data_IF_585719879306
#
_entry.id   IF_585719879306
#
_cell.length_a   1.000
_cell.length_b   1.000
_cell.length_c   1.000
_cell.angle_alpha   90.00
_cell.angle_beta   90.00
_cell.angle_gamma   90.00
#
_symmetry.space_group_name_H-M   'P 1'
#
loop_
_entity.id
_entity.type
_entity.pdbx_description
1 polymer ?
#
# COMPACT_ATOMS: atom_id res chain seq x y z
N UNK A 1 -27.86 -3.99 -1.24
CA UNK A 1 -27.43 -4.82 -1.63
C UNK A 1 -27.59 -6.27 -1.40
N UNK A 2 -27.96 -7.73 -2.13
CA UNK A 2 -28.37 -8.73 -1.73
C UNK A 2 -27.21 -9.95 -1.06
N UNK A 3 -26.34 -9.92 -1.65
CA UNK A 3 -25.10 -10.95 -1.15
C UNK A 3 -23.80 -10.08 -1.17
N UNK A 4 -23.58 -9.76 0.12
CA UNK A 4 -22.44 -9.05 0.40
C UNK A 4 -21.56 -10.23 0.79
N UNK A 5 -20.18 -9.25 0.31
CA UNK A 5 -18.78 -10.30 0.58
C UNK A 5 -18.25 -10.42 1.81
N UNK A 6 -18.17 -10.60 2.34
CA UNK A 6 -17.42 -10.56 3.87
C UNK A 6 -16.04 -11.18 4.16
N UNK A 7 -15.16 -10.67 4.49
CA UNK A 7 -14.19 -10.73 5.10
C UNK A 7 -13.34 -10.98 6.86
N UNK A 8 -12.50 -11.19 6.91
CA UNK A 8 -12.37 -10.48 8.38
C UNK A 8 -12.20 -9.14 8.83
N UNK A 9 -12.70 -8.75 9.95
CA UNK A 9 -12.59 -7.39 10.41
C UNK A 9 -11.27 -7.27 11.05
N UNK A 10 -10.78 -6.40 10.26
CA UNK A 10 -8.71 -6.20 10.43
C UNK A 10 -8.59 -4.71 11.59
N UNK A 11 -9.95 -3.95 11.83
CA UNK A 11 -9.94 -2.48 12.23
C UNK A 11 -8.71 -1.76 11.28
N UNK A 12 -8.35 -1.82 10.15
CA UNK A 12 -7.39 -0.80 10.00
C UNK A 12 -7.57 0.79 9.41
N UNK A 13 -7.02 1.34 10.13
CA UNK A 13 -6.96 2.79 9.68
C UNK A 13 -7.32 3.16 8.22
N UNK A 14 -8.01 4.05 8.25
CA UNK A 14 -8.41 4.86 6.74
C UNK A 14 -7.22 4.77 6.10
N UNK A 15 -7.07 5.06 4.63
CA UNK A 15 -5.66 5.80 3.68
C UNK A 15 -5.46 6.53 3.93
N UNK A 16 -4.01 6.74 4.51
CA UNK A 16 -3.44 7.64 3.99
C UNK A 16 -2.61 8.37 3.06
N UNK A 17 -3.48 9.35 2.29
CA UNK A 17 -2.56 9.72 0.91
C UNK A 17 -1.63 11.24 1.18
N UNK A 18 -0.60 11.09 0.86
CA UNK A 18 0.17 12.26 1.29
C UNK A 18 0.46 12.69 -0.73
N UNK A 19 -0.22 13.76 -1.15
CA UNK A 19 -0.08 14.35 -2.20
C UNK A 19 -0.17 12.92 -3.23
N UNK A 20 -0.52 12.20 -3.27
CA UNK A 20 -0.76 11.13 -4.42
C UNK A 20 -2.20 11.75 -5.56
N UNK A 21 -1.74 11.37 -6.69
CA UNK A 21 -2.46 11.26 -7.70
C UNK A 21 -3.36 10.04 -7.74
N UNK A 22 -4.61 9.91 -8.31
CA UNK A 22 -5.30 8.93 -7.84
C UNK A 22 -6.33 8.49 -9.33
N UNK A 23 -6.11 7.97 -10.51
CA UNK A 23 -7.10 7.55 -11.61
C UNK A 23 -7.51 6.43 -11.65
N UNK A 24 -8.92 6.06 -11.65
CA UNK A 24 -9.41 4.80 -11.99
C UNK A 24 -9.19 3.46 -11.25
N UNK A 25 -8.78 4.18 -9.67
CA UNK A 25 -8.13 2.88 -9.28
C UNK A 25 -9.06 2.78 -7.48
N UNK A 26 -8.86 1.76 -6.94
CA UNK A 26 -9.21 1.20 -5.45
C UNK A 26 -8.42 1.30 -5.02
N UNK A 27 -8.48 1.94 -3.95
CA UNK A 27 -7.05 2.01 -2.48
C UNK A 27 -7.92 1.12 -1.56
N UNK A 28 -7.33 0.22 -0.84
CA UNK A 28 -7.70 -0.45 0.73
C UNK A 28 -7.62 -0.05 2.05
N UNK A 29 -7.74 -0.27 2.53
CA UNK A 29 -7.75 0.10 4.05
C UNK A 29 -6.23 -0.26 4.79
N UNK A 30 -5.79 1.13 5.61
CA UNK A 30 -3.95 0.59 5.95
C UNK A 30 -3.24 1.19 5.31
N UNK A 31 -3.63 1.80 3.52
CA UNK A 31 -2.47 1.94 2.54
C UNK A 31 -2.12 3.24 3.47
N UNK A 32 -0.15 3.48 2.81
CA UNK A 32 0.46 4.41 3.02
C UNK A 32 0.81 5.01 1.50
N UNK A 33 0.45 5.98 1.66
CA UNK A 33 1.16 6.52 -0.16
C UNK A 33 1.37 7.82 -0.06
N UNK A 34 2.35 8.04 -0.42
CA UNK A 34 3.15 9.22 -0.37
C UNK A 34 3.53 9.69 -2.05
N UNK A 35 3.99 10.79 -2.11
CA UNK A 35 4.14 11.54 -3.39
C UNK A 35 3.47 10.91 -4.99
N UNK A 36 2.91 10.40 -5.16
CA UNK A 36 2.99 9.52 -6.34
C UNK A 36 1.71 9.41 -7.66
N UNK A 37 2.05 8.60 -8.41
CA UNK A 37 0.59 8.24 -9.51
C UNK A 37 0.34 7.36 -9.45
N UNK A 38 -1.03 6.72 -9.47
CA UNK A 38 -1.86 5.17 -9.17
C UNK A 38 -2.78 5.64 -10.46
N UNK A 39 -2.65 4.99 -11.51
CA UNK A 39 -3.63 4.62 -12.50
C UNK A 39 -4.42 3.16 -12.79
N UNK A 40 -5.60 2.98 -13.52
CA UNK A 40 -6.08 2.02 -13.35
C UNK A 40 -5.46 0.86 -12.33
N UNK A 41 -5.28 1.08 -11.03
CA UNK A 41 -4.67 0.09 -10.66
C UNK A 41 -5.72 -0.53 -9.32
N UNK A 42 -5.29 -1.43 -8.31
CA UNK A 42 -5.49 -2.02 -7.05
C UNK A 42 -5.23 -1.97 -6.34
N UNK A 43 -4.69 -1.29 -5.06
CA UNK A 43 -3.88 -0.80 -3.89
C UNK A 43 -4.63 -1.82 -2.64
N UNK A 44 -4.15 -3.03 -2.50
CA UNK A 44 -4.41 -4.38 -1.35
C UNK A 44 -3.71 -3.20 0.13
N UNK A 45 -4.67 -3.95 1.03
CA UNK A 45 -4.66 -3.32 2.53
C UNK A 45 -2.81 -3.34 3.57
N UNK A 46 -2.56 -2.06 3.60
CA UNK A 46 -1.54 -2.29 4.56
C UNK A 46 -0.52 -2.10 3.43
N UNK A 47 -0.96 -1.91 2.31
CA UNK A 47 0.32 -1.45 1.07
C UNK A 47 1.00 0.11 1.78
N UNK A 48 2.28 -0.03 1.50
CA UNK A 48 3.26 0.90 1.99
C UNK A 48 3.67 1.46 0.27
N UNK A 49 3.57 2.63 -0.45
CA UNK A 49 4.05 3.33 -1.47
C UNK A 49 4.98 4.31 -1.19
N UNK A 50 5.96 4.36 -1.44
CA UNK A 50 6.97 5.43 -1.23
C UNK A 50 6.72 6.55 -2.63
N UNK A 51 7.48 7.64 -2.39
CA UNK A 51 7.54 8.75 -3.33
C UNK A 51 8.00 8.69 -4.36
N UNK A 52 7.97 9.20 -4.97
CA UNK A 52 7.99 8.68 -7.06
C UNK A 52 7.85 7.57 -7.96
N UNK A 53 6.71 7.03 -6.87
CA UNK A 53 6.46 5.82 -7.88
C UNK A 53 5.12 6.42 -9.37
N UNK A 54 5.53 5.47 -9.78
CA UNK A 54 4.08 5.24 -10.83
C UNK A 54 3.55 4.05 -10.98
N UNK A 55 2.14 3.75 -10.88
CA UNK A 55 1.99 2.49 -11.05
C UNK A 55 0.49 2.68 -11.77
N UNK A 56 0.75 1.77 -13.15
CA UNK A 56 -0.35 1.99 -13.77
C UNK A 56 -0.83 0.22 -14.49
N UNK A 57 -1.98 0.13 -14.77
CA UNK A 57 -2.24 -1.28 -14.16
C UNK A 57 -2.00 -1.99 -13.65
N UNK A 58 -1.65 -1.66 -12.32
CA UNK A 58 -1.11 -2.89 -11.45
C UNK A 58 -1.85 -3.54 -10.14
N UNK A 59 -1.80 -4.46 -9.63
CA UNK A 59 -2.75 -5.04 -8.80
C UNK A 59 -1.48 -5.53 -7.94
N UNK A 60 -1.55 -4.60 -6.62
CA UNK A 60 -0.99 -4.61 -5.32
C UNK A 60 -1.51 -5.14 -4.08
N UNK A 61 -1.04 -6.58 -3.89
CA UNK A 61 -1.59 -7.15 -2.56
C UNK A 61 -1.63 -6.93 -1.40
N UNK A 62 -0.69 -5.85 -1.71
CA UNK A 62 -0.45 -5.06 -0.18
C UNK A 62 0.38 -5.95 0.75
N UNK A 63 -0.01 -6.21 2.46
CA UNK A 63 0.69 -6.72 3.20
C UNK A 63 0.46 -7.56 4.74
N UNK A 64 0.80 -8.29 4.87
CA UNK A 64 0.37 -8.62 6.54
C UNK A 64 0.24 -7.93 7.46
N UNK A 65 1.22 -7.10 7.83
CA UNK A 65 1.95 -6.37 8.71
C UNK A 65 2.96 -5.16 8.46
N UNK A 66 2.80 -4.05 9.17
CA UNK A 66 3.49 -2.82 9.04
C UNK A 66 5.31 -3.16 9.03
N UNK A 67 6.22 -2.93 9.08
CA UNK A 67 7.39 -2.75 9.10
C UNK A 67 7.89 -2.02 10.06
N UNK A 68 8.74 -2.35 11.13
CA UNK A 68 8.96 -1.05 11.87
C UNK A 68 10.19 -0.24 11.68
N UNK A 69 10.68 0.70 12.35
CA UNK A 69 11.71 1.23 11.52
C UNK A 69 13.43 0.59 11.92
N UNK A 70 13.31 0.04 12.87
CA UNK A 70 14.39 -1.50 13.13
C UNK A 70 14.64 -2.54 12.22
N UNK A 71 13.19 -2.68 12.00
CA UNK A 71 12.83 -3.72 10.99
C UNK A 71 13.51 -3.77 9.93
N UNK A 72 13.09 -2.72 9.47
CA UNK A 72 13.42 -1.61 7.99
C UNK A 72 14.77 -1.80 7.45
N UNK A 73 15.54 -0.99 8.94
CA UNK A 73 16.73 -0.99 8.70
C UNK A 73 18.03 -2.18 8.73
N UNK A 74 17.71 -3.13 9.57
CA UNK A 74 17.76 -4.40 9.87
C UNK A 74 17.68 -5.40 8.33
N UNK A 75 16.93 -5.16 7.77
CA UNK A 75 16.36 -5.37 6.15
C UNK A 75 17.15 -5.26 4.98
N UNK A 76 17.52 -3.50 5.17
CA UNK A 76 18.62 -2.98 4.83
C UNK A 76 19.60 -3.57 4.67
N UNK A 77 20.18 -3.55 6.03
CA UNK A 77 21.50 -4.24 6.78
C UNK A 77 21.79 -6.08 5.84
N UNK A 78 21.00 -6.28 5.80
CA UNK A 78 20.82 -7.79 5.30
C UNK A 78 20.36 -7.95 3.50
N UNK A 79 20.42 -6.31 2.97
CA UNK A 79 20.52 -6.28 1.45
C UNK A 79 19.09 -7.34 1.35
N UNK A 80 18.03 -7.09 1.71
CA UNK A 80 16.63 -7.59 1.58
C UNK A 80 15.69 -5.88 1.49
N UNK A 81 14.93 -6.08 0.16
CA UNK A 81 14.20 -5.05 0.21
C UNK A 81 13.10 -4.61 1.35
N UNK A 82 12.48 -3.43 2.29
CA UNK A 82 11.75 -3.15 2.50
C UNK A 82 10.40 -3.67 2.40
N UNK A 83 9.28 -3.54 3.35
CA UNK A 83 8.18 -4.09 2.84
C UNK A 83 7.73 -2.76 1.85
N UNK A 84 6.87 -3.13 0.83
CA UNK A 84 6.42 -1.66 -0.23
C UNK A 84 7.34 -1.56 -1.24
N UNK A 85 6.73 -0.27 -1.99
CA UNK A 85 7.45 -0.01 -2.88
C UNK A 85 7.92 1.31 -3.10
N UNK A 86 8.79 1.59 -3.68
CA UNK A 86 9.38 3.12 -3.67
C UNK A 86 10.47 3.44 -2.48
N UNK A 87 10.76 4.22 -2.85
CA UNK A 87 11.78 5.01 -1.52
C UNK A 87 11.79 4.44 0.25
#
# INVERSE_FOLDING_TARGET
>A
EEAPIFSHPRFLPGVKLLDAKTEHSVICDGSIINPSLIRNSIIGIRSIIGSNCTLDQVIMMGADFYETPAGAAASRDRGTPNLGIGD
#
